data_IF_413580409806
#
_entry.id   IF_413580409806
#
_cell.length_a   1.000
_cell.length_b   1.000
_cell.length_c   1.000
_cell.angle_alpha   90.00
_cell.angle_beta   90.00
_cell.angle_gamma   90.00
#
_symmetry.space_group_name_H-M   'P 1'
#
loop_
_entity.id
_entity.type
_entity.pdbx_description
1 polymer ?
#
# COMPACT_ATOMS: atom_id res chain seq x y z
N UNK A 1 7.08 -31.64 -3.48
CA UNK A 1 6.85 -30.15 -2.77
C UNK A 1 5.71 -30.54 -2.29
N UNK A 2 5.73 -30.40 -0.92
CA UNK A 2 4.19 -30.24 0.09
C UNK A 2 4.21 -29.12 1.11
N UNK A 3 3.19 -28.60 0.63
CA UNK A 3 2.96 -27.34 1.94
C UNK A 3 4.13 -26.76 1.38
N UNK A 4 3.98 -25.95 0.55
CA UNK A 4 5.16 -25.14 -0.11
C UNK A 4 4.66 -24.17 -0.83
N UNK A 5 5.22 -23.18 -1.03
CA UNK A 5 5.57 -21.69 -1.71
C UNK A 5 6.36 -22.34 -2.90
N UNK A 6 6.17 -21.52 -4.33
CA UNK A 6 7.06 -21.83 -5.17
C UNK A 6 6.89 -20.30 -6.18
N UNK A 7 7.77 -20.01 -6.69
CA UNK A 7 8.56 -19.33 -7.54
C UNK A 7 8.68 -19.55 -9.38
N UNK A 8 7.76 -19.24 -10.15
CA UNK A 8 7.69 -20.19 -11.24
C UNK A 8 7.18 -19.22 -12.44
N UNK A 9 9.03 -18.61 -13.09
CA UNK A 9 8.44 -17.57 -14.26
C UNK A 9 7.71 -16.27 -13.79
N UNK A 10 7.91 -15.80 -12.94
CA UNK A 10 8.05 -14.56 -11.73
C UNK A 10 6.54 -14.93 -11.36
N UNK A 11 5.60 -15.86 -10.78
CA UNK A 11 4.51 -15.92 -10.25
C UNK A 11 4.54 -16.85 -9.31
N UNK A 12 3.62 -16.46 -8.23
CA UNK A 12 3.83 -17.46 -6.88
C UNK A 12 2.58 -18.12 -7.04
N UNK A 13 3.23 -19.55 -6.39
CA UNK A 13 2.67 -20.86 -6.10
C UNK A 13 2.54 -21.68 -5.26
N UNK A 14 1.37 -22.11 -4.56
CA UNK A 14 1.52 -22.73 -3.02
C UNK A 14 1.12 -24.18 -3.76
N UNK A 15 1.74 -25.47 -2.89
CA UNK A 15 1.61 -26.49 -3.15
C UNK A 15 1.05 -27.58 -1.98
N UNK A 16 -0.11 -28.05 -1.71
CA UNK A 16 -0.79 -28.70 -0.45
C UNK A 16 -0.11 -29.70 -0.01
N UNK A 17 -1.11 -30.31 0.73
CA UNK A 17 -0.16 -31.71 1.56
C UNK A 17 -0.19 -32.89 0.73
N UNK A 18 -0.74 -32.92 -0.20
CA UNK A 18 -1.25 -33.97 -1.25
C UNK A 18 -0.17 -33.68 -2.24
N UNK A 19 0.58 -32.03 -2.35
CA UNK A 19 1.48 -32.15 -3.34
C UNK A 19 0.73 -31.17 -4.64
N UNK A 20 -0.65 -31.14 -4.66
CA UNK A 20 -1.37 -30.42 -5.73
C UNK A 20 -1.11 -29.03 -5.67
N UNK A 21 -0.94 -28.06 -7.09
CA UNK A 21 -1.16 -27.16 -7.12
C UNK A 21 -2.48 -26.34 -6.61
N UNK A 22 -2.72 -25.37 -5.46
CA UNK A 22 -3.63 -24.80 -5.15
C UNK A 22 -4.47 -23.97 -6.08
N UNK A 23 -5.67 -24.10 -6.20
CA UNK A 23 -6.51 -23.13 -6.80
C UNK A 23 -7.41 -22.65 -6.03
N UNK A 24 -8.24 -21.06 -5.96
CA UNK A 24 -9.29 -20.85 -5.15
C UNK A 24 -8.78 -20.49 -3.87
N UNK A 25 -9.78 -20.10 -2.78
CA UNK A 25 -9.02 -19.80 -1.47
C UNK A 25 -8.93 -20.64 -0.67
N UNK A 26 -7.53 -20.21 -0.27
CA UNK A 26 -6.77 -21.25 0.53
C UNK A 26 -6.52 -20.27 1.73
N UNK A 27 -6.19 -20.83 3.34
CA UNK A 27 -5.16 -20.81 4.54
C UNK A 27 -4.21 -20.91 4.29
N UNK A 28 -2.83 -20.26 4.46
CA UNK A 28 -1.51 -20.92 4.31
C UNK A 28 -1.12 -19.44 5.64
N UNK A 29 -0.44 -20.33 6.60
CA UNK A 29 0.03 -19.59 7.51
C UNK A 29 -0.12 -18.31 8.43
N UNK A 30 -1.87 -18.75 8.48
CA UNK A 30 -2.97 -17.71 8.95
C UNK A 30 -3.09 -16.54 8.02
N UNK A 31 -2.63 -16.87 6.83
CA UNK A 31 -3.25 -15.55 6.04
C UNK A 31 -4.48 -16.68 4.71
N UNK A 32 -5.55 -15.78 4.07
CA UNK A 32 -5.93 -16.62 3.29
C UNK A 32 -6.17 -15.65 2.24
N UNK A 33 -5.06 -16.37 1.11
CA UNK A 33 -4.77 -16.06 -0.55
C UNK A 33 -5.90 -16.54 -1.27
N UNK A 34 -6.01 -15.82 -2.48
CA UNK A 34 -6.77 -17.08 -3.37
C UNK A 34 -5.48 -16.81 -5.04
N UNK A 35 -5.56 -17.98 -5.59
CA UNK A 35 -4.99 -18.55 -6.53
C UNK A 35 -6.24 -18.84 -7.61
N UNK A 36 -5.49 -18.24 -9.11
CA UNK A 36 -6.45 -18.66 -10.23
C UNK A 36 -6.47 -20.06 -10.65
N UNK A 37 -7.14 -20.48 -11.63
CA UNK A 37 -7.53 -21.93 -12.13
C UNK A 37 -6.15 -21.84 -12.49
N UNK A 38 -5.15 -20.77 -13.17
CA UNK A 38 -3.97 -21.51 -13.14
C UNK A 38 -2.84 -21.94 -12.13
N UNK A 39 -3.34 -22.03 -11.09
CA UNK A 39 -2.82 -21.95 -9.55
C UNK A 39 -1.74 -20.77 -9.26
N UNK A 40 -1.72 -19.80 -10.30
CA UNK A 40 -1.34 -18.37 -9.63
C UNK A 40 -2.04 -17.28 -8.86
N UNK A 41 -0.98 -17.19 -7.59
CA UNK A 41 -1.05 -16.34 -6.32
C UNK A 41 -1.57 -14.86 -7.32
N UNK A 42 -3.18 -14.44 -6.89
CA UNK A 42 -3.41 -13.52 -7.06
C UNK A 42 -3.51 -11.68 -6.16
N UNK A 43 -2.10 -11.33 -6.75
CA UNK A 43 -1.90 -10.05 -5.64
C UNK A 43 -2.49 -8.91 -5.83
N UNK A 44 -3.73 -9.10 -6.40
CA UNK A 44 -4.61 -7.63 -5.88
C UNK A 44 -6.41 -8.53 -6.04
N UNK A 45 -6.34 -8.47 -4.87
CA UNK A 45 -8.05 -8.87 -4.81
C UNK A 45 -9.21 -8.32 -5.02
N UNK A 46 -8.51 -7.10 -4.60
CA UNK A 46 -9.81 -5.93 -4.48
C UNK A 46 -11.06 -6.06 -5.26
N UNK A 47 -11.04 -6.53 -6.53
CA UNK A 47 -12.23 -6.47 -7.73
C UNK A 47 -12.94 -7.83 -7.20
N UNK A 48 -12.28 -8.79 -6.74
CA UNK A 48 -12.71 -9.99 -6.64
C UNK A 48 -13.30 -10.09 -5.60
N UNK A 49 -13.38 -9.48 -4.78
CA UNK A 49 -14.05 -9.24 -2.98
C UNK A 49 -14.95 -8.21 -3.32
N UNK A 50 -14.95 -6.99 -3.61
CA UNK A 50 -15.54 -5.94 -3.59
C UNK A 50 -15.25 -5.23 -3.00
N UNK A 51 -15.61 -4.05 -2.58
CA UNK A 51 -15.52 -3.02 -1.32
C UNK A 51 -16.13 -3.65 -0.32
N UNK A 52 -14.77 -3.90 1.02
CA UNK A 52 -15.02 -4.32 2.37
C UNK A 52 -15.82 -3.19 3.01
N UNK A 53 -17.04 -3.18 3.97
CA UNK A 53 -17.09 -2.40 5.30
C UNK A 53 -15.77 -1.92 6.06
N UNK A 54 -14.93 -2.68 5.84
CA UNK A 54 -13.82 -2.09 7.01
C UNK A 54 -12.39 -2.94 6.60
N UNK A 55 -11.40 -2.18 6.46
CA UNK A 55 -9.77 -2.78 6.31
C UNK A 55 -8.97 -2.56 7.63
N UNK A 56 -7.95 -3.34 7.66
CA UNK A 56 -6.81 -2.95 8.51
C UNK A 56 -5.48 -2.63 7.40
N UNK A 57 -4.23 -1.74 8.01
CA UNK A 57 -3.58 -1.59 7.01
C UNK A 57 -1.81 -1.43 7.99
N UNK A 58 -1.25 -2.07 7.04
CA UNK A 58 0.28 -2.62 7.72
C UNK A 58 1.10 -1.36 6.72
N UNK A 59 2.26 -1.22 7.55
CA UNK A 59 3.29 -0.20 6.57
C UNK A 59 4.65 -1.14 7.07
N UNK A 60 5.46 -1.92 6.11
CA UNK A 60 6.95 -1.61 6.51
C UNK A 60 8.11 -0.62 5.79
N UNK A 61 8.81 -0.03 6.90
CA UNK A 61 8.93 1.18 7.08
C UNK A 61 10.68 0.41 5.83
N UNK A 62 11.13 -0.53 5.99
CA UNK A 62 12.38 -1.03 5.80
C UNK A 62 12.05 -1.79 4.16
N UNK A 63 10.73 -2.10 4.09
CA UNK A 63 10.87 -2.32 2.83
C UNK A 63 9.86 -0.99 1.67
N UNK A 64 9.70 -0.46 2.45
CA UNK A 64 8.27 0.66 1.62
C UNK A 64 7.44 0.73 1.06
N UNK A 65 6.42 -0.19 1.92
CA UNK A 65 5.45 -1.14 1.02
C UNK A 65 4.13 -1.07 2.43
N UNK A 66 2.68 -0.92 1.59
CA UNK A 66 1.59 -0.87 2.36
C UNK A 66 1.07 -1.72 1.98
N UNK A 67 0.41 -2.76 2.97
CA UNK A 67 -0.73 -3.95 2.66
C UNK A 67 -1.96 -3.59 3.52
N UNK A 68 -2.65 -3.79 2.43
CA UNK A 68 -4.15 -3.95 3.14
C UNK A 68 -4.82 -5.19 3.91
N UNK A 69 -5.37 -5.17 4.28
CA UNK A 69 -5.96 -6.30 4.65
C UNK A 69 -7.31 -6.54 4.76
N UNK A 70 -8.37 -7.24 4.56
CA UNK A 70 -9.88 -7.57 4.74
C UNK A 70 -10.43 -8.52 5.59
N UNK A 71 -11.24 -8.17 6.74
CA UNK A 71 -11.64 -9.24 7.64
C UNK A 71 -12.45 -10.28 6.59
N UNK A 72 -12.10 -11.38 7.61
CA UNK A 72 -12.32 -13.37 7.02
C UNK A 72 -14.12 -12.82 7.86
N UNK A 73 -14.71 -14.02 7.19
CA UNK A 73 -16.25 -14.63 7.95
C UNK A 73 -15.85 -14.44 9.38
N UNK A 74 -14.99 -14.40 10.14
CA UNK A 74 -15.16 -14.43 11.51
C UNK A 74 -14.23 -12.99 12.02
N UNK A 75 -14.10 -12.36 11.41
CA UNK A 75 -14.22 -10.90 11.64
C UNK A 75 -11.99 -10.86 11.69
N UNK A 76 -11.58 -11.39 11.21
CA UNK A 76 -9.64 -11.63 11.59
C UNK A 76 -9.25 -10.91 10.06
N UNK A 77 -8.50 -9.96 9.85
CA UNK A 77 -7.86 -9.14 8.60
C UNK A 77 -6.84 -10.36 8.21
N UNK A 78 -7.27 -11.30 8.11
CA UNK A 78 -5.78 -11.83 7.23
C UNK A 78 -6.23 -12.08 5.83
N UNK A 79 -7.06 -11.27 5.21
CA UNK A 79 -7.43 -11.57 4.03
C UNK A 79 -5.77 -10.39 2.96
N UNK A 80 -5.06 -10.63 2.47
CA UNK A 80 -4.28 -9.59 1.80
C UNK A 80 -5.06 -9.16 0.71
N UNK A 81 -5.46 -8.00 0.50
CA UNK A 81 -6.51 -7.14 -0.10
C UNK A 81 -5.13 -7.03 -1.28
N UNK A 82 -4.26 -6.15 -1.12
CA UNK A 82 -3.13 -5.33 -2.34
C UNK A 82 -1.91 -4.93 -1.45
N UNK A 83 -1.11 -4.34 -2.19
CA UNK A 83 -0.16 -3.76 -1.70
C UNK A 83 -0.09 -2.89 -2.85
N UNK A 84 0.63 -1.62 -1.48
CA UNK A 84 1.11 -0.16 -2.38
C UNK A 84 2.74 -0.63 -2.14
N UNK A 85 3.33 0.41 -3.19
CA UNK A 85 4.84 1.05 -3.38
C UNK A 85 4.84 2.14 -2.33
N UNK A 86 5.38 2.59 -1.43
CA UNK A 86 5.59 3.49 -0.47
C UNK A 86 6.97 4.32 -0.40
N UNK A 87 6.63 5.90 0.13
CA UNK A 87 8.19 5.78 0.27
C UNK A 87 7.57 6.62 2.13
N UNK A 88 9.01 6.05 2.59
CA UNK A 88 9.14 6.45 4.25
C UNK A 88 9.76 7.68 4.97
N UNK A 89 9.63 8.16 6.21
CA UNK A 89 10.74 8.85 6.53
C UNK A 89 12.19 8.48 6.48
N UNK A 90 13.01 9.69 5.86
CA UNK A 90 14.11 9.32 6.42
C UNK A 90 15.43 8.78 7.86
N UNK A 91 16.42 8.46 7.95
CA UNK A 91 16.73 8.10 9.23
C UNK A 91 16.39 9.27 10.17
N UNK A 92 16.90 10.75 9.71
CA UNK A 92 16.84 11.64 10.76
C UNK A 92 15.54 12.33 10.99
N UNK A 93 13.99 12.07 10.27
CA UNK A 93 12.88 11.85 10.33
C UNK A 93 12.00 10.97 9.78
N UNK A 94 12.29 9.50 10.82
CA UNK A 94 11.87 8.08 10.76
C UNK A 94 10.03 8.62 10.83
N UNK A 95 9.35 7.79 10.00
CA UNK A 95 8.35 7.40 10.21
C UNK A 95 7.84 6.81 11.25
N UNK A 96 7.09 7.34 12.23
CA UNK A 96 7.07 6.26 13.93
C UNK A 96 6.69 4.78 13.60
N UNK A 97 7.46 4.11 14.49
CA UNK A 97 6.50 2.59 14.47
C UNK A 97 5.50 2.25 15.41
N UNK A 98 4.32 1.61 15.87
CA UNK A 98 3.16 1.34 16.34
C UNK A 98 2.12 1.24 15.92
N UNK A 99 1.11 1.23 16.47
CA UNK A 99 -0.39 0.80 15.74
C UNK A 99 -1.15 2.15 16.51
N UNK A 100 -1.83 2.85 15.39
CA UNK A 100 -2.64 4.01 15.10
C UNK A 100 -4.03 4.11 14.48
N UNK A 101 -5.10 4.63 14.88
CA UNK A 101 -6.33 4.62 13.98
C UNK A 101 -6.57 5.96 13.44
N UNK A 102 -7.17 5.76 11.95
CA UNK A 102 -6.96 7.22 11.02
C UNK A 102 -7.94 7.88 11.49
N UNK A 103 -7.44 9.56 12.39
CA UNK A 103 -8.31 10.34 12.91
C UNK A 103 -9.48 11.37 11.97
N UNK A 104 -8.32 11.67 10.47
CA UNK A 104 -8.89 12.44 9.63
C UNK A 104 -8.37 12.60 8.21
N UNK A 105 -9.65 12.64 7.55
CA UNK A 105 -9.15 12.78 5.73
C UNK A 105 -9.24 14.26 5.45
N UNK A 106 -8.08 14.38 4.11
CA UNK A 106 -8.02 15.30 3.38
C UNK A 106 -8.15 15.29 1.93
N UNK A 107 -9.31 16.01 1.21
CA UNK A 107 -9.06 15.94 -0.29
C UNK A 107 -7.43 16.49 -0.82
N UNK A 108 -6.83 17.74 -0.03
CA UNK A 108 -6.13 18.73 0.00
C UNK A 108 -5.36 19.24 1.14
N UNK A 109 -4.08 18.75 1.61
CA UNK A 109 -3.31 18.76 2.68
C UNK A 109 -2.52 19.90 2.62
N UNK A 110 -1.90 20.90 3.25
CA UNK A 110 -0.49 21.51 3.79
C UNK A 110 0.18 20.60 4.24
N UNK A 111 1.50 20.48 3.47
CA UNK A 111 2.70 19.66 4.37
C UNK A 111 3.65 20.78 4.37
N UNK A 112 5.00 20.19 5.14
CA UNK A 112 5.97 20.72 5.54
C UNK A 112 6.76 21.65 3.86
N UNK A 113 7.18 22.54 4.46
CA UNK A 113 8.18 23.45 3.65
C UNK A 113 7.53 24.14 2.17
N UNK A 114 6.48 25.15 2.19
CA UNK A 114 5.10 24.88 1.98
C UNK A 114 4.93 23.66 0.32
N UNK A 115 4.33 22.64 0.77
CA UNK A 115 4.22 21.97 -0.25
C UNK A 115 2.43 21.18 0.35
N UNK A 116 1.89 20.67 -0.42
CA UNK A 116 0.30 19.68 -0.88
C UNK A 116 0.54 18.27 -1.62
N UNK A 117 -0.43 17.43 -0.64
CA UNK A 117 -0.25 16.35 -0.95
C UNK A 117 -1.91 16.01 -1.07
N UNK A 118 -2.47 15.90 -1.92
CA UNK A 118 -4.03 15.15 -2.39
C UNK A 118 -3.67 13.45 -1.84
N UNK A 119 -5.52 13.29 -1.55
CA UNK A 119 -6.16 12.47 -0.90
C UNK A 119 -5.44 11.74 0.81
N UNK A 120 -5.40 12.86 1.00
CA UNK A 120 -4.70 12.74 2.85
C UNK A 120 -5.24 11.82 3.89
N UNK A 121 -4.82 11.26 4.13
CA UNK A 121 -5.19 10.22 5.36
C UNK A 121 -4.28 10.30 6.84
N UNK A 122 -4.81 10.92 7.64
CA UNK A 122 -4.10 11.18 8.95
C UNK A 122 -3.88 9.86 9.62
N UNK A 123 -2.39 9.33 9.98
CA UNK A 123 -2.41 8.34 10.82
C UNK A 123 -1.96 8.69 11.96
N UNK A 124 -1.08 9.93 12.71
CA UNK A 124 -0.88 9.86 13.62
C UNK A 124 -0.37 11.23 13.84
N UNK A 125 -0.51 12.27 14.86
CA UNK A 125 -0.04 13.39 14.75
C UNK A 125 0.27 14.35 13.48
N UNK A 126 1.40 14.93 12.43
CA UNK A 126 1.64 15.68 11.55
C UNK A 126 1.83 14.13 10.23
N UNK A 127 1.61 13.27 10.82
CA UNK A 127 1.90 12.07 9.80
C UNK A 127 0.62 10.99 8.70
N UNK A 128 0.72 11.47 7.80
CA UNK A 128 -0.15 10.86 6.68
C UNK A 128 0.29 10.01 6.03
N UNK A 129 -0.35 8.67 5.29
CA UNK A 129 -0.71 8.86 4.14
C UNK A 129 -1.11 9.91 3.04
N UNK A 130 -0.74 10.24 2.15
CA UNK A 130 -0.80 11.39 0.78
C UNK A 130 -0.03 10.96 -0.22
N UNK A 131 -0.69 11.29 -1.32
CA UNK A 131 0.20 11.47 -2.83
C UNK A 131 1.72 12.26 -2.33
N UNK A 132 2.66 12.07 -3.40
CA UNK A 132 4.06 12.90 -3.96
C UNK A 132 3.42 13.96 -3.70
N UNK A 133 3.97 14.95 -2.86
CA UNK A 133 4.00 16.80 -2.92
C UNK A 133 3.83 17.56 -4.01
N UNK A 134 3.00 18.24 -4.54
CA UNK A 134 3.26 19.35 -5.24
C UNK A 134 4.11 21.21 -4.30
N UNK A 135 3.88 21.89 -5.38
CA UNK A 135 3.54 23.46 -4.61
C UNK A 135 2.35 23.98 -5.07
N UNK A 136 1.36 23.63 -5.07
CA UNK A 136 0.07 23.67 -5.30
C UNK A 136 -0.69 22.92 -4.94
N UNK A 137 -2.04 23.24 -4.62
CA UNK A 137 -3.36 22.14 -4.25
C UNK A 137 -4.00 22.00 -6.28
N UNK A 138 -2.66 21.91 -6.85
CA UNK A 138 -3.19 21.15 -8.62
C UNK A 138 -2.88 20.00 -8.77
N UNK A 139 -3.02 18.84 -9.69
CA UNK A 139 -2.77 17.66 -10.26
C UNK A 139 -1.29 18.18 -11.17
N UNK A 140 -1.05 19.24 -11.20
CA UNK A 140 0.49 19.44 -11.05
C UNK A 140 1.06 20.43 -11.01
N UNK A 141 3.08 20.29 -11.34
CA UNK A 141 3.36 21.16 -9.78
C UNK A 141 4.16 20.14 -9.18
N UNK A 142 4.21 18.59 -9.67
CA UNK A 142 4.94 17.55 -8.86
C UNK A 142 6.35 17.74 -9.15
N UNK A 143 7.56 17.53 -8.28
CA UNK A 143 8.95 17.30 -8.52
C UNK A 143 8.86 15.95 -9.06
N UNK A 144 9.54 15.77 -10.51
CA UNK A 144 9.69 13.99 -11.25
C UNK A 144 10.73 13.74 -10.16
N UNK A 145 12.16 14.69 -9.63
CA UNK A 145 12.98 13.75 -8.96
C UNK A 145 12.11 13.31 -7.57
N UNK A 146 11.03 14.03 -6.69
CA UNK A 146 10.55 13.27 -5.49
C UNK A 146 9.65 12.39 -6.01
N UNK A 147 8.97 12.25 -6.55
CA UNK A 147 8.06 11.49 -7.47
C UNK A 147 9.00 10.21 -7.83
N UNK A 148 10.26 10.66 -8.02
CA UNK A 148 10.73 8.88 -8.87
C UNK A 148 12.10 8.52 -7.83
N UNK A 149 11.51 8.96 -6.46
CA UNK A 149 11.89 8.56 -5.10
C UNK A 149 11.26 7.43 -4.75
N UNK A 150 9.85 7.17 -5.16
CA UNK A 150 9.05 6.26 -4.47
C UNK A 150 8.90 4.83 -4.62
N UNK A 151 9.21 4.20 -3.37
CA UNK A 151 9.81 2.93 -3.32
C UNK A 151 11.12 2.97 -2.15
N UNK A 152 11.47 4.34 -1.56
CA UNK A 152 12.94 4.36 -0.59
C UNK A 152 12.24 5.67 0.06
N UNK A 153 13.33 5.25 1.07
CA UNK A 153 13.17 6.72 2.13
C UNK A 153 13.34 8.19 1.80
N UNK A 154 12.30 8.90 1.68
CA UNK A 154 12.47 9.98 0.74
C UNK A 154 11.46 11.03 1.53
N UNK A 155 10.95 11.47 2.89
CA UNK A 155 10.06 12.14 3.68
C UNK A 155 9.97 12.87 4.50
N UNK A 156 9.77 13.16 5.22
CA UNK A 156 9.97 14.07 6.32
C UNK A 156 8.99 12.87 7.50
N UNK A 157 9.07 11.95 7.71
CA UNK A 157 8.05 11.00 8.42
C UNK A 157 6.86 10.22 7.97
N UNK A 158 6.15 11.29 6.64
CA UNK A 158 4.69 10.72 6.00
C UNK A 158 5.02 9.63 5.06
N UNK A 159 4.07 8.69 5.10
CA UNK A 159 3.82 7.75 3.80
C UNK A 159 3.54 8.14 2.66
N UNK A 160 4.59 8.18 1.92
CA UNK A 160 4.51 9.00 0.75
C UNK A 160 3.78 7.90 -0.52
N UNK A 161 2.86 8.20 -1.94
CA UNK A 161 2.06 7.10 -2.37
C UNK A 161 2.02 8.00 -3.79
N UNK A 162 1.91 6.94 -4.70
CA UNK A 162 1.38 7.53 -6.09
C UNK A 162 -0.22 8.04 -5.96
N UNK A 163 -0.32 8.65 -6.54
CA UNK A 163 -2.12 9.43 -6.72
C UNK A 163 -2.91 8.31 -6.65
N UNK A 164 -3.05 7.02 -7.55
CA UNK A 164 -3.99 5.81 -7.47
C UNK A 164 -4.04 5.33 -6.38
N UNK A 165 -3.02 5.62 -5.27
CA UNK A 165 -3.05 4.39 -3.98
C UNK A 165 -3.23 5.39 -3.19
N UNK A 166 -2.41 5.88 -2.86
CA UNK A 166 -3.10 6.72 -1.92
C UNK A 166 -4.61 7.30 -1.88
N UNK A 167 -5.27 7.97 -3.36
CA UNK A 167 -7.14 8.06 -3.51
C UNK A 167 -7.42 6.71 -3.06
N UNK A 168 -6.75 5.04 -3.11
CA UNK A 168 -7.36 4.25 -2.75
C UNK A 168 -8.10 3.89 -1.45
N UNK A 169 -7.14 4.21 -0.25
CA UNK A 169 -6.56 4.56 1.08
C UNK A 169 -7.66 5.32 1.42
N UNK A 170 -7.91 7.05 0.55
CA UNK A 170 -8.82 7.60 0.97
C UNK A 170 -10.24 7.52 0.67
N UNK A 171 -10.48 6.54 0.18
CA UNK A 171 -12.13 6.31 -0.53
C UNK A 171 -12.20 5.00 -0.44
N UNK A 172 -11.84 3.83 0.62
CA UNK A 172 -11.83 2.65 0.87
C UNK A 172 -11.81 2.51 2.56
N UNK A 173 -10.69 3.31 2.95
CA UNK A 173 -10.37 2.98 4.49
C UNK A 173 -11.24 4.05 4.90
N UNK A 174 -12.12 3.85 5.93
CA UNK A 174 -12.77 4.64 7.17
C UNK A 174 -12.49 5.44 7.83
N UNK A 175 -12.44 6.48 8.82
CA UNK A 175 -12.22 6.89 9.64
C UNK A 175 -12.18 5.78 10.54
N UNK A 176 -11.18 5.82 11.46
CA UNK A 176 -11.14 4.96 12.57
C UNK A 176 -10.21 3.80 12.08
N UNK A 177 -9.72 3.24 10.69
CA UNK A 177 -9.02 2.29 10.25
C UNK A 177 -7.78 2.09 11.09
N UNK A 178 -7.53 1.24 11.58
CA UNK A 178 -6.45 0.57 11.86
C UNK A 178 -5.26 0.36 11.18
N UNK A 179 -3.82 1.30 11.32
CA UNK A 179 -2.62 1.36 10.78
C UNK A 179 -1.56 1.03 11.85
N UNK A 180 -0.80 -0.44 11.45
CA UNK A 180 0.14 -0.48 12.01
C UNK A 180 1.96 -0.51 11.10
N UNK A 181 2.66 0.18 11.90
CA UNK A 181 3.76 0.35 11.39
C UNK A 181 4.90 -0.06 11.71
N UNK A 182 5.83 -0.77 11.44
CA UNK A 182 6.52 -1.67 12.01
C UNK A 182 7.95 -2.08 10.32
N UNK A 183 8.64 -2.08 11.39
CA UNK A 183 10.29 -2.51 10.14
C UNK A 183 10.19 -4.33 9.93
N UNK A 184 9.21 -4.79 10.72
CA UNK A 184 9.09 -6.48 10.19
C UNK A 184 7.72 -6.90 9.85
N UNK A 185 6.77 -5.79 9.07
CA UNK A 185 5.69 -6.09 9.01
C UNK A 185 5.42 -7.34 7.19
N UNK A 186 4.07 -8.70 7.49
CA UNK A 186 5.13 -9.55 6.76
C UNK A 186 4.60 -8.56 5.36
N UNK A 187 5.26 -9.41 4.39
CA UNK A 187 5.11 -9.63 2.96
C UNK A 187 5.03 -10.35 2.29
N UNK A 188 3.26 -10.07 1.98
CA UNK A 188 2.60 -11.43 1.85
C UNK A 188 2.45 -11.50 -0.05
N UNK A 189 2.85 -10.23 -0.65
CA UNK A 189 2.67 -9.53 -1.84
C UNK A 189 4.11 -8.96 -2.53
N UNK A 190 4.36 -9.32 -3.47
CA UNK A 190 5.52 -8.62 -4.42
C UNK A 190 5.29 -7.16 -3.99
N UNK A 191 6.08 -6.32 -4.54
CA UNK A 191 6.26 -4.86 -4.16
C UNK A 191 5.87 -4.46 -5.65
N UNK A 192 4.73 -3.87 -5.49
CA UNK A 192 4.72 -3.30 -7.14
C UNK A 192 5.70 -2.57 -7.66
N UNK A 193 5.74 -2.17 -9.05
CA UNK A 193 6.78 -1.94 -9.33
C UNK A 193 6.26 -0.46 -9.50
N UNK A 194 7.21 1.16 -9.47
CA UNK A 194 7.04 2.37 -9.35
C UNK A 194 7.04 2.62 -11.10
N UNK A 195 6.26 3.45 -11.82
CA UNK A 195 5.98 4.17 -12.67
C UNK A 195 7.22 5.43 -12.55
N UNK A 196 8.58 5.57 -13.26
CA UNK A 196 9.19 6.53 -13.79
C UNK A 196 8.96 7.24 -14.97
N UNK A 197 8.71 8.95 -14.25
CA UNK A 197 8.34 9.89 -15.00
C UNK A 197 9.75 10.90 -15.53
N UNK A 198 9.84 11.56 -16.72
CA UNK A 198 10.62 12.11 -17.16
C UNK A 198 11.10 13.72 -16.62
N UNK A 199 12.22 13.95 -16.28
CA UNK A 199 12.38 15.35 -15.51
C UNK A 199 11.89 16.27 -15.67
N UNK A 200 10.55 16.83 -16.97
CA UNK A 200 9.63 17.71 -17.21
C UNK A 200 8.70 17.21 -16.95
N UNK A 201 8.44 16.28 -16.34
CA UNK A 201 6.76 16.10 -16.36
C UNK A 201 6.76 16.41 -14.97
N UNK A 202 5.33 17.63 -14.60
CA UNK A 202 4.94 17.78 -13.21
C UNK A 202 3.79 17.24 -12.86
N UNK A 203 3.00 16.00 -13.41
CA UNK A 203 2.35 15.10 -13.14
C UNK A 203 2.38 14.01 -12.49
N UNK A 204 1.57 13.33 -11.55
CA UNK A 204 1.60 11.47 -11.37
C UNK A 204 0.68 11.27 -12.34
N UNK A 205 1.36 10.16 -13.42
CA UNK A 205 0.57 9.35 -14.40
C UNK A 205 -0.12 8.82 -13.88
N UNK A 206 -0.57 8.01 -12.66
CA UNK A 206 -1.53 7.53 -11.83
C UNK A 206 -2.47 8.76 -11.51
N UNK A 207 -2.56 10.01 -11.61
CA UNK A 207 -3.96 10.87 -11.30
C UNK A 207 -4.60 10.80 -12.05
N UNK A 208 -6.16 10.58 -11.52
CA UNK A 208 -7.23 10.70 -12.75
C UNK A 208 -8.05 12.05 -13.08
N UNK A 209 -7.23 13.16 -12.74
CA UNK A 209 -7.18 14.33 -12.93
C UNK A 209 -6.54 15.03 -13.99
N UNK A 210 -5.58 14.36 -14.48
CA UNK A 210 -4.82 14.60 -15.78
C UNK A 210 -4.81 14.12 -17.07
#
# INVERSE_FOLDING_TARGET
LTNSWKRINGSWYYFGADGAMTTGWKYVDGYKFYFGTDGKMVQDVDKLIGKQSSYRITVNRVKCQVTVYAANETGNYCIPVKTFTCSVGLPGTPTPTGTFTTPAKYRWHTLMGPSYGQYCTRIVGGVLFHSVAGSNMTSHNLSAGNYNMLGQPASHGCVRLCVRDAKWIYDNCALGTTVTISDTAAMLFDKPATIKIPAGQDWDPTDPNV
#
